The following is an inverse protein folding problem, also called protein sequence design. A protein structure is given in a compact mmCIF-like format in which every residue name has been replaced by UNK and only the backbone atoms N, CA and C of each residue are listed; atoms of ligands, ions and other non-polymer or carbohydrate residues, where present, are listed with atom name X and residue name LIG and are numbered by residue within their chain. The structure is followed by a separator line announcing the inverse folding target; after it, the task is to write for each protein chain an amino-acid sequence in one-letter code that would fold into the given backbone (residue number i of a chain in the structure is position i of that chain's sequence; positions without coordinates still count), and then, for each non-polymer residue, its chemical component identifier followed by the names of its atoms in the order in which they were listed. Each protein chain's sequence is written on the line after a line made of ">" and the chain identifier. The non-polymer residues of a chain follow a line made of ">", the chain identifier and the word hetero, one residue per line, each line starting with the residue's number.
data_IF_115072598664
#
_entry.id   IF_115072598664
#
_cell.length_a   1.000
_cell.length_b   1.000
_cell.length_c   1.000
_cell.angle_alpha   90.00
_cell.angle_beta   90.00
_cell.angle_gamma   90.00
#
_symmetry.space_group_name_H-M   'P 1'
#
loop_
_entity.id
_entity.type
_entity.pdbx_description
1 polymer ?
#
# COMPACT_ATOMS: atom_id res chain seq x y z
N UNK A 1 8.59 -8.32 18.85
CA UNK A 1 6.77 -8.49 17.96
C UNK A 1 7.22 -7.83 16.73
N UNK A 2 7.74 -8.58 15.53
CA UNK A 2 7.42 -7.64 14.36
C UNK A 2 6.02 -8.01 14.03
N UNK A 3 5.25 -7.04 13.71
CA UNK A 3 4.30 -6.96 13.40
C UNK A 3 4.46 -7.13 11.91
N UNK A 4 3.56 -7.91 11.02
CA UNK A 4 3.95 -8.28 9.94
C UNK A 4 3.01 -7.36 9.33
N UNK A 5 3.66 -6.24 8.66
CA UNK A 5 2.54 -5.03 7.74
C UNK A 5 2.01 -5.57 6.60
N UNK A 6 1.14 -6.26 6.88
CA UNK A 6 0.09 -6.53 5.38
C UNK A 6 -0.44 -5.81 4.64
N UNK A 7 0.13 -5.22 3.47
CA UNK A 7 -0.46 -4.25 2.62
C UNK A 7 -1.39 -5.02 1.86
N UNK A 8 -2.91 -5.20 1.89
CA UNK A 8 -4.12 -5.47 1.67
C UNK A 8 -4.32 -5.15 -0.18
N UNK A 9 -3.66 -4.30 -0.26
CA UNK A 9 -3.87 -3.89 -1.65
C UNK A 9 -2.20 -4.63 -2.33
N UNK A 10 -1.54 -5.12 -2.24
CA UNK A 10 -0.21 -5.54 -2.23
C UNK A 10 -0.48 -7.16 -2.65
N UNK A 11 -0.66 -7.58 -4.26
CA UNK A 11 -0.19 -8.72 -3.93
C UNK A 11 1.36 -9.44 -4.73
N UNK A 12 1.72 -10.27 -3.54
CA UNK A 12 2.71 -11.03 -4.13
C UNK A 12 3.25 -12.53 -4.05
N UNK A 13 2.78 -12.89 -4.99
CA UNK A 13 2.65 -14.50 -5.29
C UNK A 13 4.33 -14.72 -5.59
N UNK A 14 4.08 -16.88 -4.98
CA UNK A 14 5.66 -16.74 -5.05
C UNK A 14 6.39 -16.74 -6.22
N UNK A 15 7.51 -16.72 -6.74
CA UNK A 15 7.99 -16.35 -7.67
C UNK A 15 8.08 -15.19 -8.73
N UNK A 16 6.80 -14.47 -8.44
CA UNK A 16 6.50 -13.32 -9.10
C UNK A 16 6.88 -11.89 -8.18
N UNK A 17 7.17 -10.46 -9.26
CA UNK A 17 7.15 -9.29 -8.59
C UNK A 17 5.94 -8.88 -7.68
N UNK A 18 5.96 -8.29 -6.65
CA UNK A 18 4.77 -7.50 -6.66
C UNK A 18 4.09 -6.26 -6.55
N UNK A 19 2.94 -6.81 -6.95
CA UNK A 19 1.65 -5.63 -7.40
C UNK A 19 0.97 -5.16 -6.77
N UNK A 20 0.43 -3.98 -7.38
CA UNK A 20 -0.75 -3.29 -7.15
C UNK A 20 -2.44 -4.64 -7.44
N UNK A 21 -3.08 -4.79 -6.51
CA UNK A 21 -4.40 -5.13 -6.92
C UNK A 21 -4.90 -4.02 -7.26
N UNK A 22 -6.22 -4.42 -8.25
CA UNK A 22 -7.05 -3.24 -9.00
C UNK A 22 -6.43 -2.08 -9.00
N UNK A 23 -6.85 -1.52 -9.95
CA UNK A 23 -6.50 -0.06 -10.28
C UNK A 23 -5.18 0.23 -10.03
N UNK A 24 -4.14 0.05 -10.55
CA UNK A 24 -2.72 0.39 -9.46
C UNK A 24 -2.59 1.98 -9.82
N UNK A 25 -2.80 2.49 -10.99
CA UNK A 25 -2.82 4.29 -10.89
C UNK A 25 -3.18 5.15 -10.30
N UNK A 26 -4.97 4.26 -9.48
CA UNK A 26 -5.37 5.26 -8.76
C UNK A 26 -4.64 4.98 -7.47
N UNK A 27 -4.71 3.58 -7.17
CA UNK A 27 -4.21 3.40 -5.87
C UNK A 27 -3.01 4.49 -5.68
N UNK A 28 -1.92 4.26 -6.64
CA UNK A 28 -0.90 5.19 -5.90
C UNK A 28 -0.80 6.83 -6.13
N UNK A 29 -2.22 7.01 -6.73
CA UNK A 29 -2.42 8.26 -6.50
C UNK A 29 -3.06 8.51 -5.28
N UNK A 30 -3.97 7.60 -5.09
CA UNK A 30 -4.23 7.73 -3.29
C UNK A 30 -3.40 7.80 -2.29
N UNK A 31 -2.51 6.90 -2.07
CA UNK A 31 -1.17 6.92 -1.49
C UNK A 31 -0.44 7.74 -1.16
N UNK A 32 -0.10 8.60 -3.00
CA UNK A 32 0.82 10.03 -2.66
C UNK A 32 -0.32 10.89 -2.15
N UNK A 33 -1.70 10.87 -2.56
CA UNK A 33 -2.37 12.41 -2.05
C UNK A 33 -2.16 12.16 -0.32
N UNK A 34 -2.44 11.20 0.38
CA UNK A 34 -2.68 10.70 1.59
C UNK A 34 -1.53 11.16 2.36
N UNK A 35 -0.25 10.57 1.90
CA UNK A 35 0.66 11.50 1.75
C UNK A 35 1.58 12.86 2.28
N UNK A 36 0.69 13.09 0.77
CA UNK A 36 1.62 14.48 0.99
C UNK A 36 0.17 15.82 1.28
N UNK A 37 -0.40 15.22 1.88
CA UNK A 37 -2.07 16.45 1.88
C UNK A 37 -1.78 15.89 3.46
N UNK A 38 -1.81 15.01 3.84
CA UNK A 38 -2.43 14.39 5.08
C UNK A 38 -0.86 13.80 6.11
N UNK A 39 -0.08 13.83 5.34
CA UNK A 39 1.45 13.70 5.86
C UNK A 39 1.27 11.80 7.02
N UNK A 40 0.21 11.06 6.40
CA UNK A 40 0.26 10.04 6.98
C UNK A 40 1.15 9.14 6.79
N UNK A 41 1.71 8.35 8.04
CA UNK A 41 1.88 6.73 7.95
C UNK A 41 1.71 5.72 7.37
N UNK A 42 2.60 5.08 6.85
CA UNK A 42 1.99 3.54 6.28
C UNK A 42 1.48 2.91 7.10
N UNK A 43 1.35 3.14 8.49
CA UNK A 43 0.34 2.03 9.33
C UNK A 43 -1.14 3.27 9.92
N UNK A 44 -1.12 4.75 9.40
CA UNK A 44 -2.09 5.08 9.36
C UNK A 44 -2.73 4.63 7.55
N UNK A 45 -2.63 4.51 6.66
CA UNK A 45 -2.81 4.83 5.71
C UNK A 45 -3.51 2.96 5.38
N UNK A 46 -2.99 2.47 6.52
CA UNK A 46 -3.44 0.54 6.60
C UNK A 46 -4.63 0.41 7.33
N UNK A 47 -4.95 1.32 8.40
CA UNK A 47 -6.14 1.27 8.68
C UNK A 47 -7.72 1.51 8.29
#
# INVERSE_FOLDING_TARGET
>A
MTVEITYPHIEKNHGQPARLQRIPRVRVAQIAMDYLSYGWSVEEMCR
#
